data_IF_037949505397
#
_entry.id   IF_037949505397
#
_cell.length_a   1.000
_cell.length_b   1.000
_cell.length_c   1.000
_cell.angle_alpha   90.00
_cell.angle_beta   90.00
_cell.angle_gamma   90.00
#
_symmetry.space_group_name_H-M   'P 1'
#
loop_
_entity.id
_entity.type
_entity.pdbx_description
1 polymer ?
#
# COMPACT_ATOMS: atom_id res chain seq x y z
N UNK A 1 -12.08 -16.61 67.50
CA UNK A 1 -11.39 -16.73 66.01
C UNK A 1 -12.98 -16.64 65.24
N UNK A 2 -13.02 -15.23 64.82
CA UNK A 2 -13.90 -15.25 63.65
C UNK A 2 -13.57 -14.00 62.87
N UNK A 3 -12.76 -14.07 61.47
CA UNK A 3 -12.40 -13.19 61.04
C UNK A 3 -11.46 -13.30 59.37
N UNK A 4 -11.58 -14.72 59.43
CA UNK A 4 -11.10 -15.02 57.87
C UNK A 4 -11.61 -15.48 57.05
N UNK A 5 -12.58 -15.90 57.12
CA UNK A 5 -13.75 -16.58 56.12
C UNK A 5 -14.04 -15.60 55.03
N UNK A 6 -13.76 -14.21 54.85
CA UNK A 6 -14.29 -13.29 54.23
C UNK A 6 -13.29 -12.90 52.99
N UNK A 7 -12.20 -13.35 53.47
CA UNK A 7 -11.01 -12.55 52.45
C UNK A 7 -10.88 -13.25 51.28
N UNK A 8 -10.84 -14.38 51.35
CA UNK A 8 -10.86 -15.30 50.26
C UNK A 8 -11.62 -14.84 48.88
N UNK A 9 -12.86 -14.52 48.70
CA UNK A 9 -13.86 -14.39 47.29
C UNK A 9 -13.02 -12.74 47.25
N UNK A 10 -12.78 -11.97 47.65
CA UNK A 10 -11.99 -10.50 47.41
C UNK A 10 -9.99 -10.69 46.92
N UNK A 11 -9.51 -11.59 47.06
CA UNK A 11 -8.39 -11.81 46.41
C UNK A 11 -9.05 -12.40 45.11
N UNK A 12 -9.84 -13.49 44.98
CA UNK A 12 -10.04 -14.05 43.83
C UNK A 12 -10.88 -13.16 42.87
N UNK A 13 -11.51 -11.79 43.34
CA UNK A 13 -12.06 -10.95 42.17
C UNK A 13 -11.18 -9.50 41.48
N UNK A 14 -10.05 -10.08 42.77
CA UNK A 14 -8.99 -8.45 42.08
C UNK A 14 -7.69 -9.65 41.41
N UNK A 15 -7.87 -10.75 41.34
CA UNK A 15 -6.58 -11.56 40.60
C UNK A 15 -7.22 -11.29 38.68
N UNK A 16 -8.54 -11.40 38.89
CA UNK A 16 -9.62 -11.38 37.69
C UNK A 16 -9.35 -10.18 36.67
N UNK A 17 -9.37 -8.86 37.62
CA UNK A 17 -9.28 -8.04 36.74
C UNK A 17 -7.99 -7.65 36.46
N UNK A 18 -6.85 -8.13 37.21
CA UNK A 18 -5.52 -7.80 36.30
C UNK A 18 -5.65 -8.76 35.06
N UNK A 19 -5.99 -9.68 34.81
CA UNK A 19 -5.48 -10.36 34.18
C UNK A 19 -6.93 -10.13 32.34
N UNK A 20 -7.38 -8.86 32.11
CA UNK A 20 -8.24 -8.19 31.51
C UNK A 20 -7.34 -6.73 30.90
N UNK A 21 -5.96 -6.71 31.11
CA UNK A 21 -5.52 -5.32 30.86
C UNK A 21 -4.80 -5.53 30.05
N UNK A 22 -4.31 -6.96 28.92
CA UNK A 22 -3.87 -6.97 28.11
C UNK A 22 -4.02 -5.81 27.14
N UNK A 23 -3.95 -5.02 27.21
CA UNK A 23 -4.14 -3.59 25.80
C UNK A 23 -2.78 -4.27 24.69
N UNK A 24 -3.41 -5.44 23.72
CA UNK A 24 -2.85 -5.89 22.79
C UNK A 24 -2.60 -4.12 21.84
N UNK A 25 -0.63 -3.53 22.30
CA UNK A 25 -0.46 -2.49 21.69
C UNK A 25 -0.63 -2.88 20.11
N UNK A 26 -1.94 -1.75 19.56
CA UNK A 26 -2.10 -1.58 18.01
C UNK A 26 -0.86 -1.53 17.29
N UNK A 27 -0.17 -2.46 16.73
CA UNK A 27 1.44 -1.74 16.06
C UNK A 27 1.11 -0.99 14.99
N UNK A 28 1.51 0.02 15.17
CA UNK A 28 1.61 1.51 13.76
C UNK A 28 2.62 1.48 13.41
N UNK A 29 2.39 1.52 11.94
CA UNK A 29 3.90 1.65 11.26
C UNK A 29 3.98 3.52 11.21
N UNK A 30 5.02 3.88 11.77
CA UNK A 30 5.25 4.82 11.84
C UNK A 30 5.79 6.00 10.47
N UNK A 31 6.11 5.05 9.47
CA UNK A 31 7.13 5.31 8.00
C UNK A 31 6.00 5.88 7.38
N UNK A 32 6.35 6.78 6.48
CA UNK A 32 5.88 7.56 6.11
C UNK A 32 6.30 6.30 4.41
N UNK A 33 4.87 7.02 3.30
CA UNK A 33 5.21 6.39 2.11
C UNK A 33 5.92 7.54 1.43
N UNK A 34 7.00 6.76 0.37
CA UNK A 34 7.91 7.22 -0.25
C UNK A 34 8.01 6.67 -1.65
N UNK A 35 8.55 7.56 -2.66
CA UNK A 35 8.69 7.48 -4.31
C UNK A 35 9.75 7.90 -4.68
N UNK A 36 10.56 6.99 -5.67
CA UNK A 36 11.85 7.45 -5.95
C UNK A 36 11.86 6.99 -7.61
N UNK A 37 13.25 7.47 -7.99
CA UNK A 37 13.85 7.01 -8.98
C UNK A 37 12.80 7.57 -10.16
N UNK A 38 12.22 6.89 -11.37
CA UNK A 38 11.27 7.53 -12.73
C UNK A 38 10.23 8.13 -11.89
N UNK A 39 9.47 8.39 -10.62
CA UNK A 39 8.17 8.20 -10.40
C UNK A 39 7.97 10.11 -10.34
N UNK A 40 6.59 10.14 -10.60
CA UNK A 40 6.43 11.65 -10.73
C UNK A 40 5.74 11.80 -9.42
N UNK A 41 6.94 12.96 -8.74
CA UNK A 41 6.20 13.10 -7.32
C UNK A 41 4.99 13.69 -7.25
N UNK A 42 4.19 13.88 -5.98
CA UNK A 42 2.77 14.91 -6.02
C UNK A 42 1.83 14.69 -7.02
N UNK A 43 1.39 13.10 -7.17
CA UNK A 43 0.84 12.58 -7.90
C UNK A 43 -0.46 11.93 -7.14
N UNK A 44 -1.56 12.66 -7.63
CA UNK A 44 -2.98 12.10 -6.61
C UNK A 44 -3.77 11.11 -7.55
N UNK A 45 -3.89 9.73 -7.76
CA UNK A 45 -4.77 9.30 -8.59
C UNK A 45 -6.50 9.37 -8.29
N UNK A 46 -7.36 10.00 -8.97
CA UNK A 46 -8.74 9.27 -8.89
C UNK A 46 -9.37 8.39 -10.24
N UNK A 47 -9.94 7.45 -9.69
CA UNK A 47 -10.43 6.24 -10.64
C UNK A 47 -12.06 6.24 -10.59
N UNK A 48 -12.07 6.86 -12.39
CA UNK A 48 -13.35 7.58 -12.96
C UNK A 48 -14.20 6.48 -12.98
N UNK A 49 -14.12 5.34 -13.27
CA UNK A 49 -14.78 4.27 -13.47
C UNK A 49 -15.02 3.34 -12.05
N UNK A 50 -16.23 2.59 -12.03
CA UNK A 50 -16.03 1.61 -11.00
C UNK A 50 -15.59 0.05 -11.59
N UNK A 51 -15.22 0.41 -12.63
CA UNK A 51 -14.91 -0.93 -12.78
C UNK A 51 -13.17 -1.24 -12.73
N UNK A 52 -12.64 -0.49 -12.60
CA UNK A 52 -11.05 -0.23 -11.56
C UNK A 52 -11.79 -0.89 -9.93
N UNK A 53 -12.16 -1.97 -9.85
CA UNK A 53 -12.34 -3.04 -8.44
C UNK A 53 -10.56 -3.36 -8.11
N UNK A 54 -10.47 -3.14 -6.77
CA UNK A 54 -9.43 -4.05 -5.88
C UNK A 54 -9.56 -5.45 -6.14
N UNK A 55 -10.37 -6.21 -6.82
CA UNK A 55 -10.43 -7.29 -6.69
C UNK A 55 -9.59 -7.65 -8.51
N UNK A 56 -9.17 -6.57 -8.87
CA UNK A 56 -8.21 -7.35 -10.46
C UNK A 56 -7.29 -7.81 -9.87
N UNK A 57 -6.83 -9.61 -9.54
CA UNK A 57 -6.00 -9.84 -9.30
C UNK A 57 -4.75 -9.78 -10.55
N UNK A 58 -3.85 -8.91 -10.36
CA UNK A 58 -2.83 -8.91 -11.58
C UNK A 58 -2.05 -7.32 -11.35
N UNK A 59 -0.73 -7.22 -12.16
CA UNK A 59 0.40 -6.12 -12.16
C UNK A 59 -0.26 -5.79 -13.69
N UNK A 60 -0.36 -4.35 -13.46
CA UNK A 60 -0.80 -3.06 -14.65
C UNK A 60 0.29 -2.32 -15.04
N UNK A 61 0.58 -2.61 -16.23
CA UNK A 61 1.00 -1.21 -17.20
C UNK A 61 0.20 -0.91 -17.65
N UNK A 62 -0.72 0.33 -17.47
CA UNK A 62 -1.49 1.07 -18.06
C UNK A 62 -0.64 1.96 -19.36
N UNK A 63 -1.21 1.84 -20.46
CA UNK A 63 -0.98 3.13 -21.84
C UNK A 63 -2.16 2.74 -22.28
N UNK A 64 -2.53 3.76 -23.45
CA UNK A 64 -3.46 4.28 -24.01
C UNK A 64 -4.01 3.19 -25.07
N UNK A 65 -3.23 1.68 -24.88
CA UNK A 65 -4.18 0.59 -25.26
C UNK A 65 -4.85 -0.48 -24.54
N UNK A 66 -4.52 0.09 -23.11
CA UNK A 66 -4.94 -0.98 -22.03
C UNK A 66 -6.67 -0.35 -21.75
N UNK A 67 -6.79 -1.77 -21.33
CA UNK A 67 -8.95 -1.41 -21.63
C UNK A 67 -8.66 -0.27 -19.93
N UNK A 68 -8.21 -0.58 -19.52
CA UNK A 68 -8.41 0.80 -18.63
C UNK A 68 -8.18 1.90 -18.00
N UNK A 69 -7.31 2.60 -19.59
CA UNK A 69 -6.61 3.93 -19.74
C UNK A 69 -7.56 4.74 -19.49
N UNK A 70 -8.92 4.58 -19.56
CA UNK A 70 -10.27 5.92 -19.08
C UNK A 70 -10.23 5.81 -18.09
N UNK A 71 -10.13 5.10 -16.98
CA UNK A 71 -10.64 4.82 -15.68
C UNK A 71 -9.29 5.72 -14.52
N UNK A 72 -8.45 6.93 -15.44
CA UNK A 72 -7.83 7.48 -14.62
C UNK A 72 -7.85 8.69 -14.60
N UNK A 73 -7.92 9.38 -13.81
CA UNK A 73 -7.58 11.33 -13.64
C UNK A 73 -6.84 11.04 -12.99
N UNK A 74 -5.66 12.33 -13.27
CA UNK A 74 -4.87 12.38 -11.80
C UNK A 74 -4.78 14.13 -11.56
N UNK A 75 -4.26 14.33 -10.41
CA UNK A 75 -3.59 15.79 -10.19
C UNK A 75 -2.34 15.43 -9.85
N UNK A 76 -1.36 16.31 -10.64
CA UNK A 76 -0.22 16.38 -10.39
C UNK A 76 -0.05 18.16 -9.43
N UNK A 77 0.67 17.43 -8.27
CA UNK A 77 1.12 19.13 -7.16
C UNK A 77 -0.42 19.32 -7.15
N UNK A 78 -0.08 21.29 -6.76
CA UNK A 78 -1.52 21.80 -6.68
C UNK A 78 -2.04 21.77 -8.31
N UNK A 79 -2.09 21.01 -9.51
CA UNK A 79 -2.86 21.64 -10.86
C UNK A 79 -4.30 20.57 -10.78
N UNK A 80 -4.85 21.19 -11.66
CA UNK A 80 -6.30 21.10 -12.29
C UNK A 80 -6.22 19.11 -11.68
N UNK A 81 -7.40 18.45 -11.72
CA UNK A 81 -7.59 16.91 -12.21
C UNK A 81 -7.77 16.61 -13.28
N UNK A 82 -6.96 15.97 -14.22
CA UNK A 82 -6.76 15.72 -15.62
C UNK A 82 -6.74 14.49 -15.51
N UNK A 83 -7.64 14.25 -16.99
CA UNK A 83 -7.05 12.55 -17.80
C UNK A 83 -5.70 12.61 -18.13
N UNK A 84 -5.30 11.10 -17.51
CA UNK A 84 -3.77 10.95 -17.90
C UNK A 84 -3.37 10.69 -19.71
N UNK A 85 -2.63 11.50 -19.63
CA UNK A 85 -2.05 11.71 -20.97
C UNK A 85 -1.23 10.72 -21.30
N UNK A 86 -1.69 9.65 -21.53
CA UNK A 86 -0.86 8.61 -22.17
C UNK A 86 0.64 8.54 -23.33
N UNK A 87 0.49 9.88 -23.92
CA UNK A 87 1.22 10.02 -25.14
C UNK A 87 3.28 10.57 -23.85
N UNK A 88 2.52 10.49 -22.63
CA UNK A 88 3.78 11.35 -22.04
C UNK A 88 4.21 10.53 -20.41
N UNK A 89 2.88 9.88 -19.76
CA UNK A 89 2.84 9.26 -19.25
C UNK A 89 2.38 7.54 -19.27
N UNK A 90 2.91 6.79 -18.66
CA UNK A 90 2.51 5.53 -18.26
C UNK A 90 1.96 4.82 -16.61
N UNK A 91 1.30 4.35 -16.29
CA UNK A 91 0.46 4.17 -15.08
C UNK A 91 1.24 3.03 -14.56
N UNK A 92 1.65 2.60 -13.58
CA UNK A 92 2.13 1.06 -13.39
C UNK A 92 1.51 0.78 -11.86
N UNK A 93 1.10 -0.24 -11.75
CA UNK A 93 0.22 -0.69 -10.38
C UNK A 93 0.45 -1.77 -9.63
N UNK A 94 0.62 -2.17 -9.15
CA UNK A 94 0.60 -3.22 -8.33
C UNK A 94 -0.15 -3.23 -6.83
N UNK A 95 -1.55 -4.79 -6.97
CA UNK A 95 -2.18 -4.83 -5.74
C UNK A 95 -1.25 -4.91 -4.55
N UNK A 96 -1.18 -4.75 -3.33
CA UNK A 96 -0.69 -5.99 -2.11
C UNK A 96 -1.31 -5.93 -1.08
N UNK A 97 -1.67 -6.66 -0.47
CA UNK A 97 -2.28 -6.71 0.17
C UNK A 97 -1.45 -7.06 1.70
N UNK A 98 -1.28 -6.52 2.91
CA UNK A 98 -0.71 -5.85 4.16
C UNK A 98 -1.17 -6.15 5.44
N UNK A 99 -0.89 -6.22 6.33
CA UNK A 99 -1.24 -6.59 7.76
C UNK A 99 -0.95 -5.03 8.43
N UNK A 100 -2.57 -5.17 8.80
CA UNK A 100 -2.81 -3.61 9.55
C UNK A 100 -2.39 -2.35 8.28
N UNK A 101 -1.61 -1.33 9.36
CA UNK A 101 -1.05 -0.45 8.73
C UNK A 101 -0.06 -0.71 8.18
N UNK A 102 0.64 -0.35 6.85
CA UNK A 102 1.62 -0.55 6.25
C UNK A 102 2.58 0.78 5.76
N UNK A 103 3.06 0.62 5.77
CA UNK A 103 4.08 2.50 4.02
C UNK A 103 4.37 1.39 3.46
N UNK A 104 4.93 2.04 2.07
CA UNK A 104 5.20 1.67 1.15
C UNK A 104 6.30 2.32 0.25
N UNK A 105 7.78 2.01 0.42
CA UNK A 105 8.66 2.36 -0.69
C UNK A 105 8.67 2.19 -2.16
N UNK A 106 8.67 2.89 -2.84
CA UNK A 106 8.09 2.86 -4.23
C UNK A 106 9.09 3.19 -4.85
N UNK A 107 9.85 2.24 -5.78
CA UNK A 107 10.86 3.01 -6.56
C UNK A 107 10.73 2.37 -8.14
N UNK A 108 10.68 3.40 -9.13
CA UNK A 108 10.74 2.73 -10.52
C UNK A 108 12.17 3.37 -11.49
N UNK A 109 12.68 2.44 -11.93
CA UNK A 109 13.70 1.99 -12.75
C UNK A 109 13.37 1.87 -13.97
N UNK A 110 13.87 2.83 -14.77
CA UNK A 110 13.33 3.12 -16.55
C UNK A 110 14.96 2.48 -16.95
N UNK A 111 15.34 1.49 -17.67
CA UNK A 111 16.41 1.18 -18.37
C UNK A 111 16.40 1.21 -19.37
N UNK A 112 17.03 2.10 -20.58
CA UNK A 112 16.52 2.53 -22.33
C UNK A 112 17.65 1.52 -22.77
N UNK A 113 18.88 1.23 -21.95
CA UNK A 113 19.52 0.05 -22.95
C UNK A 113 19.65 -1.48 -22.88
N UNK A 114 18.90 -1.71 -21.63
CA UNK A 114 18.59 -3.02 -21.55
C UNK A 114 16.93 -3.21 -21.97
N UNK A 115 16.24 -1.97 -22.68
CA UNK A 115 14.70 -2.00 -22.38
C UNK A 115 14.20 -2.25 -21.37
N UNK A 116 13.79 -2.17 -19.96
CA UNK A 116 13.36 -2.47 -19.12
C UNK A 116 13.27 -1.36 -18.27
N UNK A 117 12.15 -2.17 -17.78
CA UNK A 117 11.31 -1.02 -16.86
C UNK A 117 11.20 -1.92 -15.08
N UNK A 118 11.55 -1.83 -14.31
CA UNK A 118 11.63 -2.27 -12.47
C UNK A 118 10.82 -1.37 -11.93
N UNK A 119 9.67 -2.01 -11.35
CA UNK A 119 8.79 -1.73 -10.42
C UNK A 119 9.10 -1.90 -8.96
N UNK A 120 9.57 -1.75 -7.93
CA UNK A 120 9.92 -1.97 -6.61
C UNK A 120 9.55 -1.21 -5.78
N UNK A 121 8.75 -2.01 -4.67
CA UNK A 121 7.77 -2.28 -3.61
C UNK A 121 8.52 -2.75 -2.88
N UNK A 122 8.75 -1.62 -1.45
CA UNK A 122 9.88 -2.53 -0.07
C UNK A 122 7.98 -2.68 0.79
N UNK A 123 7.23 -3.31 1.33
CA UNK A 123 6.19 -2.89 2.22
C UNK A 123 6.81 -3.24 3.83
N UNK A 124 6.58 -2.08 4.19
CA UNK A 124 7.32 -2.45 5.92
C UNK A 124 5.42 -2.15 6.59
N UNK A 125 5.79 -3.58 7.18
CA UNK A 125 4.31 -4.13 7.93
C UNK A 125 4.09 -4.27 9.18
N UNK A 126 3.39 -4.64 9.66
CA UNK A 126 3.31 -5.09 11.26
C UNK A 126 3.31 -6.86 11.33
N UNK A 127 3.73 -7.39 12.19
CA UNK A 127 4.48 -9.31 12.05
C UNK A 127 2.78 -9.35 12.55
N UNK A 128 2.58 -9.10 14.32
CA UNK A 128 1.26 -9.88 14.57
C UNK A 128 0.32 -9.10 14.15
N UNK A 129 -0.75 -8.97 13.24
CA UNK A 129 -1.67 -8.15 13.09
C UNK A 129 -3.06 -8.85 12.44
N UNK A 130 -3.89 -9.34 12.84
CA UNK A 130 -4.83 -10.11 11.99
C UNK A 130 -5.87 -9.28 10.89
N UNK A 131 -6.01 -8.22 11.12
CA UNK A 131 -6.60 -7.48 9.61
C UNK A 131 -6.11 -7.20 9.23
N UNK A 132 -5.97 -7.64 7.60
CA UNK A 132 -5.19 -7.12 5.97
C UNK A 132 -6.17 -6.37 5.07
N UNK A 133 -5.57 -5.60 4.62
CA UNK A 133 -5.89 -4.79 3.62
C UNK A 133 -5.61 -4.31 2.57
N UNK A 134 -5.96 -4.21 1.45
CA UNK A 134 -5.88 -4.49 -0.25
C UNK A 134 -5.41 -2.93 -0.12
N UNK A 135 -4.18 -2.38 -0.53
CA UNK A 135 -3.99 -1.63 -1.43
C UNK A 135 -3.68 -1.59 -2.50
N UNK A 136 -3.90 -0.62 -3.53
CA UNK A 136 -3.29 0.21 -4.80
C UNK A 136 -2.22 0.90 -4.80
N UNK A 137 -1.10 0.10 -5.47
CA UNK A 137 0.00 0.61 -5.48
C UNK A 137 0.30 1.25 -6.57
N UNK A 138 -0.71 2.53 -7.75
CA UNK A 138 -0.28 3.60 -8.22
C UNK A 138 0.58 3.96 -8.41
N UNK A 139 1.58 4.30 -9.58
CA UNK A 139 2.50 5.32 -9.64
C UNK A 139 2.40 6.03 -11.05
N UNK A 140 2.58 7.15 -11.46
CA UNK A 140 2.55 8.07 -12.63
C UNK A 140 4.23 8.11 -12.72
N UNK A 141 4.63 7.12 -14.04
CA UNK A 141 6.23 7.27 -14.43
C UNK A 141 5.72 7.81 -16.57
N UNK A 142 7.01 8.84 -16.70
CA UNK A 142 7.33 9.06 -17.67
C UNK A 142 6.56 7.52 -19.00
N UNK A 143 6.25 8.15 -19.90
CA UNK A 143 5.67 7.16 -20.99
C UNK A 143 7.23 6.35 -21.44
N UNK A 144 7.04 5.08 -22.20
CA UNK A 144 7.73 4.74 -22.65
C UNK A 144 7.34 3.53 -23.51
N UNK A 145 8.38 3.01 -24.40
CA UNK A 145 8.21 2.00 -25.67
C UNK A 145 7.66 0.79 -25.21
N UNK A 146 6.49 0.22 -25.42
CA UNK A 146 5.44 -0.85 -25.46
C UNK A 146 6.58 -2.02 -25.53
N UNK A 147 7.77 -1.87 -26.13
CA UNK A 147 8.29 -3.25 -26.38
C UNK A 147 9.30 -3.36 -24.87
N UNK A 148 9.43 -2.55 -24.07
CA UNK A 148 10.14 -2.98 -22.69
C UNK A 148 9.14 -3.47 -22.11
N UNK A 149 10.23 -4.67 -21.28
CA UNK A 149 9.78 -5.49 -20.73
C UNK A 149 9.41 -4.82 -19.41
N UNK A 150 8.46 -5.08 -18.69
CA UNK A 150 7.83 -4.37 -16.99
C UNK A 150 8.10 -5.40 -16.02
N UNK A 151 8.84 -5.34 -15.26
CA UNK A 151 9.08 -6.24 -13.70
C UNK A 151 8.71 -5.42 -12.78
N UNK A 152 8.22 -6.39 -11.79
CA UNK A 152 7.03 -6.07 -10.05
C UNK A 152 8.75 -6.66 -9.32
N UNK A 153 9.05 -5.90 -8.35
CA UNK A 153 9.97 -6.86 -7.27
C UNK A 153 9.57 -6.10 -6.00
N UNK A 154 8.31 -7.18 -5.18
CA UNK A 154 8.04 -6.86 -4.01
C UNK A 154 8.80 -7.22 -3.10
N UNK A 155 9.30 -6.83 -1.82
CA UNK A 155 9.58 -7.44 -0.78
C UNK A 155 8.68 -6.63 0.67
N UNK A 156 8.75 -7.82 1.67
CA UNK A 156 8.11 -6.95 3.01
C UNK A 156 9.60 -7.13 3.92
N UNK A 157 9.07 -6.39 5.05
CA UNK A 157 9.74 -5.84 6.35
C UNK A 157 8.53 -5.64 7.10
N UNK A 158 9.20 -6.80 8.19
CA UNK A 158 8.52 -6.78 9.73
C UNK A 158 8.64 -5.53 10.32
N UNK A 159 7.52 -4.98 11.51
CA UNK A 159 8.53 -3.90 12.19
C UNK A 159 7.80 -4.13 13.47
#
# INVERSE_FOLDING_TARGET
MKTIKNLLPLFILATLVIGLSACTKKCIVEKEDSNKGAIISGVIFYPTSGNITPSMAGNYCINAAHPYADGFQVRINDGDKIDVNYSNYTVLCYPITANCSASYDRTVTIDDANQTVVYKIVVTQCENCPEKYLTENYVLVPAFPSNYAVSYDVSYVTN
#
